data_IF_229489847604
#
_entry.id   IF_229489847604
#
_cell.length_a   1.000
_cell.length_b   1.000
_cell.length_c   1.000
_cell.angle_alpha   90.00
_cell.angle_beta   90.00
_cell.angle_gamma   90.00
#
_symmetry.space_group_name_H-M   'P 1'
#
loop_
_entity.id
_entity.type
_entity.pdbx_description
1 polymer ?
#
# COMPACT_ATOMS: atom_id res chain seq x y z
N UNK A 1 -11.31 -63.83 -0.92
CA UNK A 1 -9.95 -63.86 -1.39
C UNK A 1 -9.07 -62.61 -1.05
N UNK A 2 -8.10 -62.14 0.14
CA UNK A 2 -7.83 -60.95 0.67
C UNK A 2 -6.06 -60.58 -0.11
N UNK A 3 -5.87 -60.44 -1.53
CA UNK A 3 -4.25 -60.00 -1.80
C UNK A 3 -4.09 -59.53 -1.22
N UNK A 4 -2.98 -59.59 -0.07
CA UNK A 4 -2.04 -59.40 0.95
C UNK A 4 -0.75 -58.62 -0.27
N UNK A 5 -0.84 -57.58 -0.23
CA UNK A 5 0.42 -56.45 -0.73
C UNK A 5 1.07 -56.34 0.27
N UNK A 6 2.84 -57.47 0.34
CA UNK A 6 3.75 -56.73 1.00
C UNK A 6 4.36 -55.99 0.68
N UNK A 7 4.19 -54.32 1.59
CA UNK A 7 4.86 -53.54 1.15
C UNK A 7 5.95 -53.50 1.29
N UNK A 8 6.52 -52.86 0.76
CA UNK A 8 8.77 -52.89 1.04
C UNK A 8 8.11 -51.40 1.55
N UNK A 9 9.27 -51.43 2.74
CA UNK A 9 9.19 -50.29 3.89
C UNK A 9 10.16 -49.46 3.18
N UNK A 10 9.64 -48.60 2.41
CA UNK A 10 10.69 -47.19 1.80
C UNK A 10 10.65 -46.45 2.96
N UNK A 11 12.31 -46.21 3.63
CA UNK A 11 12.96 -45.39 4.34
C UNK A 11 12.42 -44.12 3.91
N UNK A 12 11.56 -43.23 4.21
CA UNK A 12 11.29 -41.85 3.85
C UNK A 12 11.39 -41.46 5.15
N UNK A 13 11.83 -39.90 5.06
CA UNK A 13 12.21 -39.04 6.23
C UNK A 13 10.48 -38.47 6.44
N UNK A 14 10.00 -38.59 7.62
CA UNK A 14 8.74 -37.80 7.76
C UNK A 14 8.65 -36.65 7.82
N UNK A 15 8.47 -35.86 7.31
CA UNK A 15 8.73 -34.07 7.57
C UNK A 15 7.69 -33.37 8.30
N UNK A 16 6.87 -33.82 8.25
CA UNK A 16 5.65 -33.49 8.82
C UNK A 16 3.86 -34.23 9.50
N UNK A 17 3.61 -34.40 10.41
CA UNK A 17 2.29 -35.27 10.68
C UNK A 17 1.64 -34.13 11.33
N UNK A 18 -0.10 -34.44 10.94
CA UNK A 18 -1.02 -33.45 11.27
C UNK A 18 -2.15 -34.47 11.55
N UNK A 19 -2.79 -34.47 12.94
CA UNK A 19 -4.04 -34.65 13.36
C UNK A 19 -5.20 -34.03 12.59
N UNK A 20 -6.16 -34.40 11.49
CA UNK A 20 -6.99 -33.37 11.38
C UNK A 20 -8.82 -33.04 11.98
N UNK A 21 -8.79 -34.64 12.30
CA UNK A 21 -9.70 -34.92 12.81
C UNK A 21 -9.56 -36.11 13.60
N UNK A 22 -10.57 -36.83 14.70
CA UNK A 22 -9.97 -38.32 15.71
C UNK A 22 -9.54 -39.47 14.78
N UNK A 23 -9.98 -39.42 13.34
CA UNK A 23 -9.57 -40.50 12.71
C UNK A 23 -9.13 -39.89 11.48
N UNK A 24 -8.99 -39.13 11.19
CA UNK A 24 -8.07 -38.75 9.76
C UNK A 24 -6.80 -38.08 10.20
N UNK A 25 -5.15 -38.40 9.53
CA UNK A 25 -3.84 -38.18 9.74
C UNK A 25 -3.40 -37.97 8.75
N UNK A 26 -2.75 -36.81 8.22
CA UNK A 26 -2.20 -36.04 7.14
C UNK A 26 -0.16 -36.86 7.68
N UNK A 27 0.27 -37.24 6.70
CA UNK A 27 1.87 -37.27 6.77
C UNK A 27 2.79 -36.72 5.09
N UNK A 28 3.37 -35.51 5.57
CA UNK A 28 3.86 -35.72 4.58
C UNK A 28 5.29 -36.13 4.37
N UNK A 29 6.20 -37.40 2.79
CA UNK A 29 7.06 -37.99 3.10
C UNK A 29 8.00 -37.89 1.80
N UNK A 30 9.18 -37.48 2.27
CA UNK A 30 10.09 -37.38 1.24
C UNK A 30 10.82 -38.46 0.68
N UNK A 31 10.39 -39.55 -0.48
CA UNK A 31 11.10 -41.01 -1.34
C UNK A 31 12.11 -40.06 -2.38
N UNK A 32 13.26 -39.94 -2.22
CA UNK A 32 14.22 -39.25 -3.20
C UNK A 32 13.78 -38.06 -2.76
N UNK A 33 13.26 -37.62 -4.85
CA UNK A 33 12.74 -36.47 -5.01
C UNK A 33 11.40 -35.92 -5.19
N UNK A 34 10.74 -37.25 -4.77
CA UNK A 34 9.29 -37.23 -5.03
C UNK A 34 8.98 -36.56 -3.27
N UNK A 35 7.99 -36.00 -3.08
CA UNK A 35 7.30 -35.43 -2.04
C UNK A 35 5.82 -36.28 -1.75
N UNK A 36 5.54 -36.81 -1.55
CA UNK A 36 4.09 -37.74 -1.22
C UNK A 36 3.30 -37.29 0.13
N UNK A 37 2.40 -36.65 0.26
CA UNK A 37 1.11 -36.32 0.79
C UNK A 37 0.47 -37.79 1.31
N UNK A 38 0.83 -38.55 1.95
CA UNK A 38 -0.10 -39.37 2.66
C UNK A 38 -1.24 -39.03 3.88
N UNK A 39 -2.67 -39.38 3.29
CA UNK A 39 -3.67 -39.39 4.35
C UNK A 39 -4.21 -40.78 4.57
N UNK A 40 -4.51 -41.02 5.78
CA UNK A 40 -4.84 -42.14 6.32
C UNK A 40 -6.55 -41.70 6.88
N UNK A 41 -7.27 -41.98 6.64
CA UNK A 41 -8.72 -42.41 7.27
C UNK A 41 -9.08 -43.54 7.96
N UNK A 42 -9.56 -43.48 8.65
CA UNK A 42 -10.38 -44.94 9.59
C UNK A 42 -11.93 -44.56 9.86
N UNK A 43 -12.26 -45.49 8.98
CA UNK A 43 -13.45 -46.12 9.19
C UNK A 43 -14.12 -46.73 10.43
N UNK A 44 -14.90 -46.48 11.35
CA UNK A 44 -14.99 -46.72 12.22
C UNK A 44 -16.92 -47.44 13.11
N UNK A 45 -16.95 -48.79 12.62
CA UNK A 45 -18.63 -48.75 13.11
C UNK A 45 -18.70 -48.81 14.72
N UNK A 46 -19.36 -48.84 15.38
CA UNK A 46 -19.46 -49.05 16.92
C UNK A 46 -18.52 -48.95 17.33
N UNK A 47 -17.46 -48.47 17.56
CA UNK A 47 -16.26 -48.47 18.34
C UNK A 47 -14.93 -48.99 17.33
N UNK A 48 -15.26 -50.25 16.88
CA UNK A 48 -14.51 -50.97 15.97
C UNK A 48 -13.87 -50.17 14.70
N UNK A 49 -12.54 -50.68 14.09
CA UNK A 49 -12.11 -50.03 13.14
C UNK A 49 -12.61 -51.29 12.24
N UNK A 50 -13.60 -50.78 10.89
CA UNK A 50 -13.71 -51.39 9.88
C UNK A 50 -12.69 -51.67 8.47
N UNK A 51 -12.50 -50.18 8.41
CA UNK A 51 -11.78 -49.95 7.11
C UNK A 51 -9.83 -48.67 7.50
N UNK A 52 -9.37 -49.29 6.91
CA UNK A 52 -8.40 -48.11 6.63
C UNK A 52 -8.16 -47.59 5.51
N UNK A 53 -8.70 -46.24 4.78
CA UNK A 53 -8.12 -46.07 3.55
C UNK A 53 -7.33 -45.13 3.56
N UNK A 54 -5.70 -45.60 2.96
CA UNK A 54 -4.53 -44.41 2.77
C UNK A 54 -4.64 -44.36 1.26
N UNK A 55 -4.45 -42.99 1.10
CA UNK A 55 -4.54 -42.27 0.16
C UNK A 55 -2.99 -41.83 -0.25
N UNK A 56 -2.28 -41.87 -0.91
CA UNK A 56 -1.20 -40.90 -1.51
C UNK A 56 -1.07 -40.26 -2.83
N UNK A 57 -0.73 -39.00 -2.59
CA UNK A 57 -0.72 -37.77 -3.48
C UNK A 57 0.27 -37.19 -3.98
N UNK A 58 1.33 -37.53 -5.25
CA UNK A 58 2.36 -36.61 -5.18
C UNK A 58 2.17 -35.24 -4.93
N UNK A 59 2.85 -34.66 -4.19
CA UNK A 59 2.68 -33.05 -4.21
C UNK A 59 4.53 -32.23 -4.31
N UNK A 60 4.96 -32.87 -5.39
CA UNK A 60 6.39 -33.10 -5.68
C UNK A 60 6.22 -31.30 -6.08
N UNK A 61 5.55 -31.11 -7.69
CA UNK A 61 5.72 -30.10 -8.57
C UNK A 61 5.06 -28.67 -7.60
N UNK A 62 3.95 -29.16 -6.57
CA UNK A 62 3.21 -28.23 -5.72
C UNK A 62 4.18 -27.77 -4.89
N UNK A 63 4.78 -28.63 -3.86
CA UNK A 63 5.94 -28.09 -2.95
C UNK A 63 7.27 -27.16 -3.54
N UNK A 64 7.21 -27.58 -4.87
CA UNK A 64 8.26 -26.97 -5.86
C UNK A 64 8.45 -25.57 -5.67
N UNK A 65 6.78 -25.13 -6.32
CA UNK A 65 6.38 -24.20 -6.57
C UNK A 65 6.22 -23.15 -5.30
N UNK A 66 5.56 -23.60 -4.32
CA UNK A 66 5.38 -22.70 -2.81
C UNK A 66 6.67 -22.45 -2.32
N UNK A 67 7.70 -23.38 -2.70
CA UNK A 67 9.65 -22.87 -2.52
C UNK A 67 9.58 -21.89 -3.22
N UNK A 68 9.61 -21.85 -4.56
CA UNK A 68 9.73 -20.22 -5.75
C UNK A 68 9.01 -19.36 -5.30
N UNK A 69 8.02 -19.71 -4.88
CA UNK A 69 6.76 -18.14 -4.09
C UNK A 69 7.57 -17.78 -2.77
N UNK A 70 8.29 -18.77 -2.60
CA UNK A 70 8.67 -17.94 -0.55
C UNK A 70 9.88 -17.26 -1.26
N UNK A 71 10.57 -17.92 -1.86
CA UNK A 71 12.02 -17.65 -2.46
C UNK A 71 11.96 -16.13 -3.01
N UNK A 72 10.75 -15.75 -4.38
CA UNK A 72 10.39 -14.99 -4.66
C UNK A 72 10.36 -13.90 -3.98
N UNK A 73 9.13 -14.27 -2.58
CA UNK A 73 8.93 -13.00 -2.00
C UNK A 73 9.87 -12.49 -0.78
N UNK A 74 10.92 -13.53 -0.54
CA UNK A 74 12.00 -13.21 0.43
C UNK A 74 12.66 -12.23 -0.29
N UNK A 75 13.17 -12.15 -1.79
CA UNK A 75 14.11 -11.14 -2.41
C UNK A 75 12.99 -10.17 -2.52
N UNK A 76 11.71 -10.19 -2.86
CA UNK A 76 11.29 -8.66 -3.33
C UNK A 76 11.27 -8.39 -1.80
N UNK A 77 10.83 -8.88 -0.51
CA UNK A 77 11.38 -8.08 0.54
C UNK A 77 12.58 -7.85 0.80
N UNK A 78 13.70 -7.97 0.25
CA UNK A 78 15.24 -7.30 0.65
C UNK A 78 15.34 -6.18 -0.25
N UNK A 79 14.75 -6.07 -1.48
CA UNK A 79 14.90 -5.46 -2.21
C UNK A 79 13.87 -4.22 -1.75
N UNK A 80 12.99 -4.16 -1.12
CA UNK A 80 12.10 -3.21 -0.33
C UNK A 80 13.42 -2.47 0.46
N UNK A 81 13.56 -3.37 1.55
CA UNK A 81 14.90 -2.80 2.80
C UNK A 81 15.74 -2.20 1.82
N UNK A 82 16.54 -2.27 1.28
CA UNK A 82 17.64 -1.72 0.25
C UNK A 82 16.48 -0.60 -0.13
N UNK A 83 15.86 -0.71 -0.99
CA UNK A 83 15.13 0.50 -1.72
C UNK A 83 15.00 1.88 -0.65
N UNK A 84 14.56 1.36 0.97
CA UNK A 84 14.39 2.33 2.32
C UNK A 84 15.90 2.77 2.60
N UNK A 85 17.04 2.00 2.54
CA UNK A 85 17.85 2.49 2.82
C UNK A 85 18.61 2.96 2.31
N UNK A 86 18.28 3.08 0.74
CA UNK A 86 18.92 4.04 -0.04
C UNK A 86 18.30 5.48 -0.13
N UNK A 87 17.20 5.30 -0.05
CA UNK A 87 15.90 6.36 0.29
C UNK A 87 16.41 6.96 1.78
N UNK A 88 17.10 6.72 2.59
CA UNK A 88 16.97 7.41 4.02
C UNK A 88 18.84 7.41 3.73
N UNK A 89 19.32 7.05 3.07
CA UNK A 89 21.05 7.55 2.29
C UNK A 89 20.95 9.10 1.87
N UNK A 90 20.37 8.86 0.68
CA UNK A 90 19.97 10.36 -0.02
C UNK A 90 19.19 11.65 0.86
N UNK A 91 18.28 11.19 1.62
CA UNK A 91 17.62 11.94 2.69
C UNK A 91 18.90 12.66 3.84
N UNK A 92 19.89 11.55 4.19
CA UNK A 92 21.24 12.57 4.92
C UNK A 92 21.90 12.71 4.22
N UNK A 93 22.15 12.60 2.99
CA UNK A 93 23.73 13.40 2.49
C UNK A 93 22.53 14.64 1.84
N UNK A 94 21.50 15.04 1.23
CA UNK A 94 20.84 16.00 0.98
C UNK A 94 20.65 17.10 2.18
N UNK A 95 20.41 16.66 3.64
CA UNK A 95 20.79 17.02 4.77
C UNK A 95 21.67 17.76 5.34
N UNK A 96 22.82 17.17 4.90
CA UNK A 96 24.13 17.89 5.30
C UNK A 96 24.35 18.89 4.22
N UNK A 97 24.03 18.63 3.25
CA UNK A 97 24.36 19.60 1.74
C UNK A 97 23.17 21.14 2.65
N UNK A 98 22.17 20.44 2.76
CA UNK A 98 21.17 22.32 3.46
C UNK A 98 21.70 22.57 4.02
N UNK A 99 22.68 22.20 5.20
CA UNK A 99 23.14 22.73 6.48
C UNK A 99 24.93 23.02 5.99
N UNK A 100 25.01 23.11 4.40
CA UNK A 100 26.17 23.76 4.48
C UNK A 100 26.10 24.69 3.31
N UNK A 101 24.60 24.59 2.74
CA UNK A 101 24.26 25.89 1.61
C UNK A 101 24.08 26.90 2.54
N UNK A 102 24.37 27.91 1.68
CA UNK A 102 24.48 29.81 2.26
C UNK A 102 23.10 30.07 2.09
N UNK A 103 22.73 29.78 0.54
CA UNK A 103 21.02 30.51 0.37
C UNK A 103 20.21 29.88 0.72
N UNK A 104 19.46 30.65 1.31
CA UNK A 104 17.95 30.44 1.85
C UNK A 104 17.41 29.63 1.52
N UNK A 105 17.29 30.50 -0.05
CA UNK A 105 16.13 29.31 -1.31
C UNK A 105 16.26 27.94 -1.37
N UNK A 106 17.87 27.58 -1.92
CA UNK A 106 18.53 26.37 -1.80
C UNK A 106 18.47 25.66 -0.69
N UNK A 107 18.26 25.95 0.21
CA UNK A 107 18.49 25.47 1.88
C UNK A 107 16.53 24.88 2.08
N UNK A 108 16.02 25.70 1.43
CA UNK A 108 14.55 25.61 1.35
C UNK A 108 14.39 24.46 0.55
N UNK A 109 14.54 24.59 -0.44
CA UNK A 109 14.38 23.25 -1.71
C UNK A 109 15.35 21.62 -1.44
N UNK A 110 16.03 22.29 -0.57
CA UNK A 110 17.03 20.61 0.04
C UNK A 110 16.24 19.90 0.93
N UNK A 111 15.24 21.40 2.01
CA UNK A 111 14.33 20.58 2.74
C UNK A 111 13.21 20.00 2.38
N UNK A 112 12.76 20.20 1.38
CA UNK A 112 11.33 20.30 0.74
C UNK A 112 11.86 18.59 0.36
N UNK A 113 12.90 18.70 -0.86
CA UNK A 113 13.45 17.43 -1.27
C UNK A 113 13.68 16.27 -0.47
N UNK A 114 14.16 16.27 0.94
CA UNK A 114 14.42 15.86 1.68
C UNK A 114 12.84 15.19 2.33
N UNK A 115 12.07 15.81 2.47
CA UNK A 115 10.63 15.64 3.31
C UNK A 115 9.83 14.77 2.67
N UNK A 116 10.09 14.87 1.14
CA UNK A 116 9.50 14.30 -0.12
C UNK A 116 10.37 12.70 -0.19
N UNK A 117 11.21 12.36 -0.23
CA UNK A 117 12.32 11.17 0.08
C UNK A 117 11.87 10.56 1.18
N UNK A 118 11.32 11.34 2.22
CA UNK A 118 11.37 10.43 3.34
C UNK A 118 9.78 9.55 3.27
N UNK A 119 9.02 10.79 2.56
CA UNK A 119 7.42 10.30 2.59
C UNK A 119 7.40 9.16 1.39
N UNK A 120 8.17 8.88 0.19
CA UNK A 120 8.25 8.02 -0.57
C UNK A 120 8.92 7.38 -0.17
N UNK A 121 9.75 6.99 0.97
CA UNK A 121 10.39 5.58 1.92
C UNK A 121 9.35 4.83 2.58
N UNK A 122 8.39 5.91 3.30
CA UNK A 122 7.28 5.49 4.17
C UNK A 122 6.09 4.56 3.65
N UNK A 123 5.68 5.26 1.97
CA UNK A 123 4.93 4.77 1.46
C UNK A 123 5.12 3.25 0.79
N UNK A 124 6.37 3.34 0.06
CA UNK A 124 7.07 2.60 -0.65
C UNK A 124 7.36 0.92 0.55
N UNK A 125 7.76 1.38 1.65
CA UNK A 125 7.36 0.44 2.78
C UNK A 125 6.42 -0.47 3.47
N UNK A 126 4.96 0.90 3.63
CA UNK A 126 3.79 0.11 3.97
C UNK A 126 3.16 -0.59 2.99
N UNK A 127 3.05 -0.03 0.96
CA UNK A 127 2.86 -0.68 0.20
C UNK A 127 3.94 -2.35 0.11
N UNK A 128 5.24 -2.49 0.68
CA UNK A 128 5.93 -3.62 0.65
C UNK A 128 5.36 -4.73 1.24
N UNK A 129 4.67 -4.11 2.84
CA UNK A 129 4.47 -4.97 3.42
C UNK A 129 3.26 -6.14 3.69
N UNK A 130 2.34 -5.48 2.15
CA UNK A 130 0.86 -6.02 2.36
C UNK A 130 1.21 -7.07 0.71
N UNK A 131 1.03 -8.04 1.33
CA UNK A 131 1.33 -9.37 -0.04
C UNK A 131 -0.49 -9.09 -0.82
N UNK A 132 -0.82 -8.24 -0.89
CA UNK A 132 -1.71 -7.60 -1.51
C UNK A 132 -1.78 -7.57 -2.89
N UNK A 133 -2.28 -8.13 -3.84
CA UNK A 133 -2.48 -7.71 -5.05
C UNK A 133 -3.27 -6.37 -5.29
N UNK A 134 -3.95 -6.32 -4.40
CA UNK A 134 -5.24 -4.98 -4.24
C UNK A 134 -5.51 -4.23 -2.98
N UNK A 135 -5.33 -2.93 -2.87
CA UNK A 135 -5.11 -2.47 -1.68
C UNK A 135 -5.81 -1.38 -1.87
N UNK A 136 -6.56 -1.26 -0.61
CA UNK A 136 -7.65 -0.02 -0.13
C UNK A 136 -6.69 1.08 -0.14
N UNK A 137 -6.92 2.30 -0.70
CA UNK A 137 -6.87 3.28 -1.07
C UNK A 137 -7.32 4.33 0.28
N UNK A 138 -8.45 3.80 0.94
CA UNK A 138 -8.66 4.76 2.12
C UNK A 138 -7.55 4.42 3.28
N UNK A 139 -7.03 2.73 3.27
CA UNK A 139 -5.82 2.47 4.40
C UNK A 139 -4.39 3.28 3.93
N UNK A 140 -4.12 3.37 2.79
CA UNK A 140 -2.95 4.42 2.33
C UNK A 140 -3.14 5.28 2.53
N UNK A 141 -3.90 6.18 2.46
CA UNK A 141 -4.30 7.53 3.05
C UNK A 141 -4.16 7.78 4.41
N UNK A 142 -4.83 7.23 5.01
CA UNK A 142 -4.43 7.29 6.54
C UNK A 142 -2.88 6.91 6.81
N UNK A 143 -2.41 6.00 6.37
CA UNK A 143 -1.09 5.63 6.69
C UNK A 143 -0.45 6.74 6.61
N UNK A 144 -0.76 7.94 5.40
CA UNK A 144 -0.02 8.91 4.83
C UNK A 144 0.26 9.81 5.89
N UNK A 145 -1.62 10.15 5.98
CA UNK A 145 -1.69 11.22 6.95
C UNK A 145 -0.80 11.03 8.42
N UNK A 146 -1.32 9.92 8.63
CA UNK A 146 -0.47 9.68 10.38
C UNK A 146 1.42 9.70 9.96
N UNK A 147 1.93 9.41 9.52
CA UNK A 147 3.25 9.92 9.01
C UNK A 147 3.76 11.11 8.84
N UNK A 148 2.85 11.74 7.78
CA UNK A 148 3.34 13.37 7.22
C UNK A 148 2.96 14.00 8.66
N UNK A 149 1.97 13.85 9.36
CA UNK A 149 1.31 14.25 10.72
C UNK A 149 3.12 14.50 11.61
N UNK A 150 3.36 13.27 12.01
CA UNK A 150 4.17 12.95 12.88
C UNK A 150 5.44 13.35 12.36
N UNK A 151 6.18 13.60 11.13
CA UNK A 151 7.62 13.77 10.97
C UNK A 151 6.84 15.82 10.45
N UNK A 152 6.41 16.40 10.00
CA UNK A 152 6.18 17.80 9.72
C UNK A 152 5.41 18.63 10.89
N UNK A 153 4.40 18.10 11.14
CA UNK A 153 4.27 19.41 12.47
C UNK A 153 4.55 19.03 13.75
N UNK A 154 4.68 20.50 14.26
CA UNK A 154 4.92 21.10 15.80
C UNK A 154 3.97 19.90 16.42
N UNK A 155 4.12 19.96 17.90
CA UNK A 155 3.49 18.96 18.80
C UNK A 155 2.31 19.68 19.15
N UNK A 156 2.63 20.99 19.20
CA UNK A 156 1.35 21.92 19.46
C UNK A 156 0.46 22.21 18.41
N UNK A 157 0.59 21.75 17.22
CA UNK A 157 -0.37 21.84 15.82
C UNK A 157 -1.29 21.23 15.86
N UNK A 158 -2.89 21.65 16.19
CA UNK A 158 -3.89 20.73 16.03
C UNK A 158 -4.62 20.36 15.02
N UNK A 159 -4.26 19.58 14.32
CA UNK A 159 -4.67 19.34 13.16
C UNK A 159 -5.88 17.90 13.20
N UNK A 160 -7.11 18.19 12.56
CA UNK A 160 -8.28 17.30 12.76
C UNK A 160 -8.51 17.22 11.29
N UNK A 161 -7.98 15.27 11.18
CA UNK A 161 -8.56 15.12 10.02
C UNK A 161 -9.53 14.28 9.68
N UNK A 162 -10.35 13.97 8.85
CA UNK A 162 -12.00 13.18 8.94
C UNK A 162 -11.47 12.35 7.39
N UNK A 163 -12.29 10.93 7.13
CA UNK A 163 -12.17 10.53 6.27
C UNK A 163 -13.53 9.82 5.73
N UNK A 164 -13.97 9.79 4.26
CA UNK A 164 -15.17 9.83 4.32
C UNK A 164 -15.29 9.19 3.04
N UNK A 165 -16.16 8.26 2.82
CA UNK A 165 -17.23 7.61 1.47
C UNK A 165 -16.74 6.47 1.18
N UNK A 166 -16.64 5.75 0.50
CA UNK A 166 -16.30 4.39 -0.23
C UNK A 166 -15.26 3.90 -0.02
N UNK A 167 -14.56 2.73 0.34
CA UNK A 167 -13.33 1.85 -0.10
C UNK A 167 -13.46 1.83 -1.82
N UNK A 168 -12.01 2.23 -2.11
CA UNK A 168 -11.41 2.37 -3.26
C UNK A 168 -10.67 1.52 -3.16
N UNK A 169 -10.30 0.45 -4.00
CA UNK A 169 -9.65 -0.68 -3.83
C UNK A 169 -9.14 -1.01 -5.34
N UNK A 170 -7.40 -0.76 -5.60
CA UNK A 170 -6.65 -0.33 -6.36
C UNK A 170 -5.71 -1.75 -6.46
N UNK A 171 -4.98 -1.93 -7.76
CA UNK A 171 -4.20 -2.88 -7.85
C UNK A 171 -2.40 -1.89 -6.95
N UNK A 172 -1.94 -3.19 -7.35
CA UNK A 172 -0.61 -2.24 -5.84
C UNK A 172 0.00 -1.64 -6.69
N UNK A 173 0.73 -1.94 -8.27
CA UNK A 173 0.92 -0.61 -8.82
C UNK A 173 0.61 0.81 -9.06
N UNK A 174 -1.01 0.80 -9.29
CA UNK A 174 -1.70 2.14 -9.09
C UNK A 174 -1.89 2.80 -8.48
N UNK A 175 -1.94 1.92 -6.75
CA UNK A 175 -2.13 2.26 -5.22
C UNK A 175 -1.03 2.96 -4.81
N UNK A 176 0.14 2.68 -5.59
CA UNK A 176 1.67 2.94 -5.30
C UNK A 176 1.60 4.68 -6.31
N UNK A 177 1.45 4.26 -7.22
CA UNK A 177 1.24 5.80 -8.33
C UNK A 177 0.43 6.44 -7.30
N UNK A 178 -1.13 6.43 -6.72
CA UNK A 178 -1.66 7.39 -6.41
C UNK A 178 -1.33 7.44 -4.90
N UNK A 179 -0.82 6.62 -4.31
CA UNK A 179 -0.36 7.10 -2.69
C UNK A 179 0.94 8.16 -3.06
N UNK A 180 1.66 8.13 -3.92
CA UNK A 180 2.98 9.90 -4.10
C UNK A 180 1.67 10.38 -4.14
N UNK A 181 0.83 10.71 -5.05
CA UNK A 181 -0.15 11.65 -5.27
C UNK A 181 -0.57 12.39 -3.89
N UNK A 182 -1.79 11.23 -3.41
CA UNK A 182 -1.75 11.80 -1.57
C UNK A 182 -0.79 12.29 -1.29
N UNK A 183 0.25 11.84 -1.21
CA UNK A 183 1.34 12.47 -0.11
C UNK A 183 1.55 13.92 -0.38
N UNK A 184 1.98 14.43 -1.78
CA UNK A 184 2.43 15.32 -2.32
C UNK A 184 1.09 16.47 -1.99
N UNK A 185 0.15 16.44 -2.05
CA UNK A 185 -1.29 17.10 -1.74
C UNK A 185 -1.75 17.06 -0.25
N UNK A 186 -1.30 15.77 0.76
CA UNK A 186 -1.61 16.63 2.37
C UNK A 186 -0.19 17.38 2.68
N UNK A 187 0.88 17.00 1.99
CA UNK A 187 2.27 17.97 2.07
C UNK A 187 1.80 19.69 1.77
N UNK A 188 1.49 19.61 0.29
CA UNK A 188 0.52 20.76 0.07
C UNK A 188 -0.29 21.95 1.07
N UNK A 189 -1.11 21.17 1.63
CA UNK A 189 -1.92 21.77 2.64
C UNK A 189 -1.19 21.58 3.75
N UNK A 190 -0.10 21.06 4.43
CA UNK A 190 0.50 21.53 5.38
C UNK A 190 1.28 22.78 5.21
N UNK A 191 1.98 22.46 4.32
CA UNK A 191 2.83 23.73 4.07
C UNK A 191 2.72 25.09 3.56
N UNK A 192 1.62 25.02 2.79
CA UNK A 192 1.06 26.04 1.96
C UNK A 192 -0.38 26.32 2.59
N UNK A 193 -1.47 25.55 3.06
CA UNK A 193 -2.85 25.66 3.62
C UNK A 193 -2.74 26.26 4.73
N UNK A 194 -1.53 25.73 5.83
CA UNK A 194 -1.88 26.02 7.15
C UNK A 194 -0.25 27.15 7.56
N UNK A 195 0.06 27.59 6.91
CA UNK A 195 1.59 28.70 6.89
C UNK A 195 0.32 29.72 8.05
N UNK A 196 1.57 29.97 8.84
CA UNK A 196 0.99 30.97 9.87
C UNK A 196 -0.09 30.77 10.87
N UNK A 197 -0.55 29.07 10.56
CA UNK A 197 -1.77 28.33 11.73
C UNK A 197 -0.96 27.91 12.82
N UNK A 198 -2.02 27.72 13.77
CA UNK A 198 -1.59 26.28 14.91
C UNK A 198 -2.78 25.47 14.69
N UNK A 199 -3.85 25.72 13.87
CA UNK A 199 -4.90 24.35 14.06
C UNK A 199 -5.16 24.17 12.10
N UNK A 200 -5.69 23.31 12.09
CA UNK A 200 -5.80 22.88 10.54
C UNK A 200 -7.33 21.58 10.51
N UNK A 201 -7.52 21.32 9.07
CA UNK A 201 -8.54 20.59 9.11
C UNK A 201 -7.57 20.03 7.43
N UNK A 202 -7.86 18.54 7.64
CA UNK A 202 -7.58 17.97 6.38
C UNK A 202 -8.85 16.82 6.36
N UNK A 203 -9.42 16.57 5.46
CA UNK A 203 -10.77 16.00 4.53
C UNK A 203 -10.66 15.12 3.62
N UNK A 204 -10.51 14.21 3.61
CA UNK A 204 -10.11 12.80 2.79
C UNK A 204 -11.28 12.60 1.98
N UNK A 205 -11.86 12.51 1.16
CA UNK A 205 -13.21 12.15 0.25
C UNK A 205 -13.10 11.23 -0.79
N UNK A 206 -13.71 10.20 -0.79
CA UNK A 206 -13.76 9.21 -1.52
C UNK A 206 -15.27 8.89 -2.32
N UNK A 207 -15.49 8.68 -3.80
CA UNK A 207 -16.59 9.03 -4.38
C UNK A 207 -16.11 7.83 -5.64
N UNK A 208 -17.19 7.12 -5.95
CA UNK A 208 -16.91 6.39 -7.50
C UNK A 208 -18.68 6.73 -8.18
N UNK A 209 -18.05 6.54 -9.65
CA UNK A 209 -19.24 6.38 -10.46
C UNK A 209 -19.14 5.57 -10.53
N UNK A 210 -20.08 5.33 -12.37
CA UNK A 210 -20.40 3.55 -13.20
C UNK A 210 -18.90 3.35 -13.57
N UNK A 211 -18.10 4.60 -14.07
CA UNK A 211 -17.01 4.61 -14.95
C UNK A 211 -15.66 5.31 -14.19
N UNK A 212 -15.58 5.60 -13.09
CA UNK A 212 -14.72 6.82 -12.40
C UNK A 212 -14.77 6.37 -10.66
N UNK A 213 -13.45 6.45 -10.11
CA UNK A 213 -13.07 7.14 -9.11
C UNK A 213 -12.71 8.47 -9.01
N UNK A 214 -13.26 9.01 -7.96
CA UNK A 214 -13.23 10.38 -7.64
C UNK A 214 -12.34 10.40 -5.84
N UNK A 215 -10.90 11.20 -5.96
CA UNK A 215 -10.66 11.38 -4.75
C UNK A 215 -10.48 12.91 -4.15
N UNK A 216 -10.69 12.98 -3.29
CA UNK A 216 -10.74 14.26 -2.82
C UNK A 216 -9.97 14.98 -1.89
N UNK A 217 -8.62 16.03 -1.47
CA UNK A 217 -8.02 15.99 -0.53
C UNK A 217 -8.95 17.22 -0.30
N UNK A 218 -9.62 17.70 1.21
CA UNK A 218 -9.76 19.41 1.16
C UNK A 218 -8.98 19.38 2.62
N UNK A 219 -8.72 20.53 2.43
CA UNK A 219 -7.90 21.59 3.56
C UNK A 219 -8.98 22.75 3.79
N UNK A 220 -9.02 23.39 5.18
CA UNK A 220 -9.65 24.70 5.54
C UNK A 220 -8.56 25.40 5.67
N UNK A 221 -7.06 25.26 4.67
CA UNK A 221 -6.22 26.50 4.77
C UNK A 221 -6.60 27.65 4.37
N UNK A 222 -5.35 28.32 3.86
CA UNK A 222 -5.05 29.66 3.53
C UNK A 222 -6.03 29.97 1.99
N UNK A 223 -6.55 28.94 1.47
CA UNK A 223 -7.14 28.90 -0.38
C UNK A 223 -5.65 29.17 -1.23
N UNK A 224 -6.32 29.29 -2.49
CA UNK A 224 -5.17 29.63 -3.78
C UNK A 224 -5.26 30.49 -3.40
N UNK A 225 -4.10 31.44 -3.91
CA UNK A 225 -3.78 33.04 -4.35
C UNK A 225 -4.75 33.02 -5.43
N UNK A 226 -5.32 34.50 -5.34
CA UNK A 226 -6.17 34.87 -6.47
C UNK A 226 -5.60 34.91 -7.56
N UNK A 227 -3.90 34.99 -7.86
CA UNK A 227 -3.88 34.86 -9.81
C UNK A 227 -3.11 33.70 -9.68
N UNK A 228 -3.84 32.48 -9.18
CA UNK A 228 -3.53 30.95 -9.46
C UNK A 228 -3.72 30.30 -10.34
N UNK A 229 -2.79 30.18 -11.41
CA UNK A 229 -2.89 29.63 -12.22
C UNK A 229 -1.71 28.00 -12.38
N UNK A 230 -2.48 26.90 -12.41
CA UNK A 230 -2.16 25.33 -12.39
C UNK A 230 -0.74 24.88 -13.48
N UNK A 231 -1.18 26.17 -14.70
CA UNK A 231 -0.12 25.69 -15.91
C UNK A 231 1.19 27.02 -15.49
N UNK A 232 1.11 27.59 -14.66
CA UNK A 232 2.20 28.45 -14.88
C UNK A 232 2.94 28.10 -12.98
N UNK A 233 2.30 27.20 -12.25
CA UNK A 233 2.36 26.44 -10.83
C UNK A 233 3.23 25.09 -11.63
N UNK A 234 3.02 24.64 -12.61
CA UNK A 234 3.73 23.29 -13.00
C UNK A 234 5.20 23.27 -13.21
N UNK A 235 5.44 24.60 -12.52
CA UNK A 235 7.45 25.17 -12.49
C UNK A 235 7.43 24.23 -10.83
N UNK A 236 6.55 24.13 -9.85
CA UNK A 236 6.47 23.27 -8.64
C UNK A 236 6.90 22.29 -9.08
N UNK A 237 7.51 21.03 -8.38
CA UNK A 237 7.76 19.70 -8.63
C UNK A 237 6.68 18.62 -8.59
N UNK A 238 5.78 19.26 -6.80
CA UNK A 238 5.31 18.61 -6.54
C UNK A 238 4.18 18.33 -7.38
N UNK A 239 3.09 19.40 -7.52
CA UNK A 239 2.39 19.52 -8.77
C UNK A 239 2.88 19.06 -10.23
N UNK A 240 4.11 18.97 -10.95
CA UNK A 240 4.49 18.26 -11.64
C UNK A 240 4.18 17.06 -11.95
N UNK A 241 4.57 16.55 -10.65
CA UNK A 241 4.67 14.86 -10.28
C UNK A 241 3.14 14.71 -9.75
N UNK A 242 2.36 15.04 -9.34
CA UNK A 242 1.37 15.22 -9.35
C UNK A 242 0.64 15.08 -10.72
N UNK A 243 0.30 16.15 -11.42
CA UNK A 243 -0.21 16.01 -13.14
C UNK A 243 0.52 15.40 -13.57
N UNK A 244 1.58 14.86 -14.11
CA UNK A 244 2.31 13.74 -14.95
C UNK A 244 1.89 12.31 -14.27
N UNK A 245 1.44 12.03 -13.12
CA UNK A 245 1.18 10.86 -12.60
C UNK A 245 -0.61 10.42 -12.97
N UNK A 246 -1.31 12.06 -12.38
CA UNK A 246 -2.89 11.34 -12.54
C UNK A 246 -3.11 11.65 -14.35
N UNK A 247 -2.53 12.43 -14.90
CA UNK A 247 -2.92 12.72 -16.53
C UNK A 247 -2.18 11.73 -17.12
N UNK A 248 -1.34 11.25 -16.77
CA UNK A 248 -0.42 10.64 -18.23
C UNK A 248 0.20 9.31 -18.22
N UNK A 249 -0.28 8.94 -16.96
CA UNK A 249 0.30 7.73 -16.18
C UNK A 249 -1.21 6.86 -15.89
N UNK A 250 -2.45 7.34 -15.14
CA UNK A 250 -3.29 6.54 -14.77
C UNK A 250 -4.35 7.44 -15.92
N UNK A 251 -4.13 8.19 -16.78
CA UNK A 251 -5.13 8.93 -17.92
C UNK A 251 -6.89 9.43 -17.01
N UNK A 252 -5.91 9.74 -15.78
CA UNK A 252 -7.42 10.74 -14.94
C UNK A 252 -7.14 12.48 -15.04
N UNK A 253 -7.97 12.65 -14.55
CA UNK A 253 -7.80 14.30 -14.48
C UNK A 253 -7.89 14.71 -12.87
N UNK A 254 -6.55 15.84 -12.85
CA UNK A 254 -6.55 16.81 -11.77
C UNK A 254 -6.88 18.13 -11.43
N UNK A 255 -7.69 18.72 -10.73
CA UNK A 255 -7.71 20.01 -10.74
C UNK A 255 -8.12 20.40 -9.05
N UNK A 256 -7.50 21.57 -8.80
CA UNK A 256 -6.72 22.26 -7.60
C UNK A 256 -8.08 23.18 -7.42
N UNK A 257 -9.07 23.16 -6.67
CA UNK A 257 -10.40 24.07 -6.92
C UNK A 257 -9.84 25.01 -5.40
N UNK A 258 -10.18 26.24 -5.66
CA UNK A 258 -10.19 27.50 -4.00
C UNK A 258 -12.11 26.88 -3.68
N UNK A 259 -11.62 26.80 -2.60
CA UNK A 259 -12.72 26.33 -1.58
C UNK A 259 -13.12 27.43 -0.58
N UNK A 260 -14.17 28.49 -0.87
CA UNK A 260 -15.01 28.91 0.15
C UNK A 260 -15.77 27.68 0.95
N UNK A 261 -15.47 27.44 1.97
CA UNK A 261 -15.80 26.13 2.63
C UNK A 261 -16.85 26.71 3.60
N UNK A 262 -18.22 26.20 3.84
CA UNK A 262 -19.11 25.75 5.01
C UNK A 262 -18.87 24.23 5.36
N UNK A 263 -17.60 24.53 6.21
CA UNK A 263 -17.30 23.21 7.59
C UNK A 263 -18.62 23.73 8.26
N UNK A 264 -20.30 23.01 8.24
CA UNK A 264 -20.74 23.49 9.40
C UNK A 264 -20.72 22.72 10.53
N UNK A 265 -20.38 22.85 11.39
CA UNK A 265 -20.50 21.78 12.61
C UNK A 265 -20.62 23.50 13.83
N UNK A 266 -19.93 24.42 13.42
CA UNK A 266 -20.24 25.60 14.03
C UNK A 266 -19.98 27.14 13.29
N UNK A 267 -20.67 27.35 12.37
CA UNK A 267 -21.13 28.87 11.50
C UNK A 267 -19.85 29.14 10.84
N UNK A 268 -18.70 29.11 10.62
CA UNK A 268 -17.44 29.52 10.27
C UNK A 268 -17.14 29.02 9.08
N UNK A 269 -17.44 29.94 7.99
CA UNK A 269 -16.52 30.00 6.90
C UNK A 269 -15.13 29.69 6.42
N UNK A 270 -14.54 29.01 6.05
CA UNK A 270 -13.57 28.47 5.83
C UNK A 270 -13.13 28.88 4.59
N UNK A 271 -12.06 29.35 4.03
CA UNK A 271 -11.64 29.32 3.09
C UNK A 271 -10.25 27.76 2.98
N UNK A 272 -10.37 27.50 1.64
CA UNK A 272 -9.43 26.42 1.91
C UNK A 272 -9.08 25.51 0.56
N UNK A 273 -8.46 24.95 0.25
CA UNK A 273 -8.42 23.71 -1.17
C UNK A 273 -9.06 22.91 -1.18
N UNK A 274 -9.22 22.24 -2.59
CA UNK A 274 -9.73 21.07 -2.90
C UNK A 274 -9.11 20.66 -3.90
N UNK A 275 -8.23 19.46 -3.57
CA UNK A 275 -7.25 18.92 -4.54
C UNK A 275 -8.46 17.72 -4.82
N UNK A 276 -8.60 17.36 -6.54
CA UNK A 276 -9.38 16.69 -6.52
C UNK A 276 -9.13 15.94 -8.15
N UNK A 277 -9.32 14.61 -8.02
CA UNK A 277 -7.96 13.66 -8.42
C UNK A 277 -9.23 12.71 -9.30
N UNK A 278 -9.47 12.35 -10.38
CA UNK A 278 -10.39 11.56 -11.03
C UNK A 278 -9.78 10.52 -11.78
N UNK A 279 -10.12 9.34 -11.90
CA UNK A 279 -9.14 8.52 -12.22
C UNK A 279 -10.50 7.05 -13.16
N UNK A 280 -9.98 6.77 -14.29
CA UNK A 280 -11.20 5.84 -14.97
C UNK A 280 -11.11 4.43 -13.98
N UNK A 281 -12.35 3.55 -14.15
CA UNK A 281 -12.42 2.35 -13.37
C UNK A 281 -11.54 1.43 -14.51
N UNK A 282 -11.17 1.62 -15.73
CA UNK A 282 -10.85 0.66 -16.55
C UNK A 282 -9.45 0.18 -16.55
N UNK A 283 -8.72 1.24 -15.51
CA UNK A 283 -7.14 0.78 -15.18
C UNK A 283 -6.66 -0.46 -14.48
N UNK A 284 -8.04 -0.84 -14.28
CA UNK A 284 -7.94 -2.33 -13.36
C UNK A 284 -8.20 -3.64 -14.47
N UNK A 285 -8.59 -3.48 -15.55
CA UNK A 285 -8.95 -4.17 -16.86
C UNK A 285 -7.43 -4.72 -17.48
N UNK A 286 -6.69 -4.51 -17.87
CA UNK A 286 -5.50 -4.13 -18.72
C UNK A 286 -4.35 -4.74 -17.67
N UNK A 287 -4.51 -5.26 -16.42
CA UNK A 287 -3.76 -5.93 -16.20
C UNK A 287 -3.65 -7.40 -15.54
N UNK A 288 -5.09 -8.05 -15.63
CA UNK A 288 -5.64 -9.27 -15.44
C UNK A 288 -5.20 -10.31 -16.55
N UNK A 289 -5.18 -9.74 -17.63
CA UNK A 289 -4.73 -10.69 -19.20
C UNK A 289 -3.55 -10.68 -19.82
N UNK A 290 -2.45 -10.12 -18.68
CA UNK A 290 -0.72 -9.97 -18.83
C UNK A 290 -0.30 -10.79 -17.81
#
# INVERSE_FOLDING_TARGET
>A
MGTSISGRCFAGKVKRETVIDGHQYEKEMQIGDITLLRRDIHIEEGGVLQCRIILMSDITEMRKKDKEIKIKSAVIQEIHHRVKNNLQTIASLLRMQARRTKSPEAKEALKEGVNRILSISIIHEFLSQQDDEIIDVMRVAKSIMDSVCQSMLDKDFGLFTDFKGPEIKLPSKNASKLSLVINEMILNAIEHGFENRFTGVIVFETAETDTEYVISICDDGNGLPEDFDLEAVRSSLGLYIVNTIVTEEMGGKFELIDRKVEFSKNGHQCHGTRAKITIPKEIQAEEADA
#
